data_IF_428272572377
#
_entry.id   IF_428272572377
#
_cell.length_a   1.000
_cell.length_b   1.000
_cell.length_c   1.000
_cell.angle_alpha   90.00
_cell.angle_beta   90.00
_cell.angle_gamma   90.00
#
_symmetry.space_group_name_H-M   'P 1'
#
loop_
_entity.id
_entity.type
_entity.pdbx_description
1 polymer ?
#
# COMPACT_ATOMS: atom_id res chain seq x y z
N UNK A 1 -3.69 -2.03 -4.89
CA UNK A 1 -3.29 -0.72 -4.25
C UNK A 1 -2.60 0.15 -4.75
N UNK A 2 -2.38 1.28 -4.91
CA UNK A 2 -1.02 2.03 -5.46
C UNK A 2 -0.26 3.09 -4.26
N UNK A 3 0.94 3.84 -4.03
CA UNK A 3 1.65 4.60 -3.63
C UNK A 3 2.23 5.25 -4.34
N UNK A 4 1.97 6.74 -3.84
CA UNK A 4 2.12 7.84 -4.58
C UNK A 4 2.91 8.71 -3.84
N UNK A 5 4.40 9.21 -4.05
CA UNK A 5 4.91 10.21 -3.36
C UNK A 5 5.16 11.67 -4.14
N UNK A 6 5.67 12.54 -3.65
CA UNK A 6 6.18 13.98 -4.48
C UNK A 6 6.86 13.27 -5.47
N UNK A 7 7.77 12.91 -5.62
CA UNK A 7 8.33 12.20 -7.00
C UNK A 7 8.01 11.17 -7.89
N UNK A 8 6.46 11.18 -7.25
CA UNK A 8 5.84 10.28 -8.11
C UNK A 8 5.17 8.87 -7.69
N UNK A 9 4.74 8.04 -8.69
CA UNK A 9 4.33 6.57 -8.51
C UNK A 9 5.42 6.08 -7.83
N UNK A 10 4.97 4.97 -6.66
CA UNK A 10 6.47 4.18 -5.84
C UNK A 10 6.03 2.93 -6.85
N UNK A 11 7.47 1.94 -7.21
CA UNK A 11 7.06 0.93 -7.56
C UNK A 11 6.75 -0.37 -6.59
N UNK A 12 5.97 -1.09 -6.66
CA UNK A 12 5.52 -1.79 -5.67
C UNK A 12 5.49 -3.37 -6.01
N UNK A 13 6.07 -4.74 -5.18
CA UNK A 13 5.96 -5.73 -5.59
C UNK A 13 4.04 -6.45 -6.33
N UNK A 14 4.29 -7.68 -6.81
CA UNK A 14 2.86 -8.11 -6.42
C UNK A 14 2.28 -7.71 -5.04
N UNK A 15 1.12 -7.78 -5.46
CA UNK A 15 -0.12 -7.86 -3.81
C UNK A 15 0.16 -9.52 -3.58
N UNK A 16 0.10 -9.70 -2.15
CA UNK A 16 0.16 -10.97 -1.64
C UNK A 16 -0.43 -10.65 -0.32
N UNK A 17 -1.27 -12.32 -0.18
CA UNK A 17 -2.53 -12.16 1.02
C UNK A 17 -2.32 -13.77 1.46
N UNK A 18 -1.93 -14.17 2.75
CA UNK A 18 -2.21 -15.30 3.17
C UNK A 18 -3.62 -15.66 3.50
N UNK A 19 -3.82 -17.14 2.09
CA UNK A 19 -5.26 -17.26 2.32
C UNK A 19 -5.75 -18.28 2.85
N UNK A 20 -4.78 -18.48 3.85
CA UNK A 20 -5.14 -19.44 5.12
C UNK A 20 -5.50 -18.71 6.62
N UNK A 21 -5.62 -17.75 6.33
CA UNK A 21 -5.95 -16.41 7.37
C UNK A 21 -7.48 -15.56 6.61
N UNK A 22 -8.12 -15.83 7.65
CA UNK A 22 -9.19 -15.14 7.53
C UNK A 22 -9.25 -13.73 7.70
N UNK A 23 -8.77 -13.45 8.72
CA UNK A 23 -7.77 -11.78 7.92
C UNK A 23 -6.92 -11.66 8.00
N UNK A 24 -6.29 -12.17 6.70
CA UNK A 24 -4.65 -11.86 6.49
C UNK A 24 -5.02 -10.53 5.75
N UNK A 25 -3.66 -9.77 6.09
CA UNK A 25 -3.41 -8.74 5.68
C UNK A 25 -2.80 -8.72 4.11
N UNK A 26 -3.68 -7.58 3.02
CA UNK A 26 -3.20 -7.70 2.15
C UNK A 26 -1.66 -6.83 2.01
N UNK A 27 -0.56 -7.57 1.50
CA UNK A 27 0.71 -6.84 1.94
C UNK A 27 1.22 -6.55 0.36
N UNK A 28 1.97 -5.44 -0.04
CA UNK A 28 2.29 -4.36 -1.04
C UNK A 28 3.73 -4.59 -0.89
N UNK A 29 4.63 -5.37 -1.36
CA UNK A 29 6.01 -4.84 -0.90
C UNK A 29 7.20 -3.97 -1.73
N UNK A 30 7.44 -3.05 -1.02
CA UNK A 30 8.37 -1.73 -1.77
C UNK A 30 9.53 -2.04 -2.03
N UNK A 31 10.32 -2.18 -3.20
CA UNK A 31 11.03 -2.43 -4.09
C UNK A 31 12.48 -1.64 -3.62
N UNK A 32 12.33 -0.66 -3.31
CA UNK A 32 13.06 0.50 -3.42
C UNK A 32 12.99 1.43 -2.32
N UNK A 33 14.21 2.17 -1.62
CA UNK A 33 14.39 2.97 -0.68
C UNK A 33 13.56 4.24 -1.16
N UNK A 34 12.62 4.36 0.23
CA UNK A 34 12.09 5.86 -0.34
C UNK A 34 12.62 6.91 0.03
N UNK A 35 12.73 7.80 -0.50
CA UNK A 35 13.27 8.92 -0.21
C UNK A 35 12.39 9.73 0.91
N UNK A 36 13.28 10.76 2.00
CA UNK A 36 11.94 11.35 3.21
C UNK A 36 11.26 12.01 2.24
N UNK A 37 9.72 11.94 2.82
CA UNK A 37 8.48 12.96 2.67
C UNK A 37 7.05 11.97 3.04
N UNK A 38 6.17 12.76 2.10
CA UNK A 38 5.08 12.71 2.25
C UNK A 38 4.34 11.23 1.21
N UNK A 39 3.72 10.09 1.92
CA UNK A 39 3.19 9.07 0.80
C UNK A 39 1.92 9.30 1.02
N UNK A 40 1.10 9.08 0.17
CA UNK A 40 -0.42 8.80 -0.20
C UNK A 40 -0.39 7.43 -0.36
N UNK A 41 -0.96 6.33 0.02
CA UNK A 41 -1.46 5.06 -0.07
C UNK A 41 -2.85 5.36 -0.85
N UNK A 42 -3.93 4.60 -2.18
CA UNK A 42 -5.13 4.24 -2.57
C UNK A 42 -4.90 2.63 -2.39
N UNK A 43 -6.07 2.18 -1.80
CA UNK A 43 -6.01 1.01 -1.99
C UNK A 43 -7.81 0.66 -2.45
N UNK A 44 -7.96 -0.37 -2.62
CA UNK A 44 -9.55 -1.08 -2.89
C UNK A 44 -9.50 -2.45 -2.64
N UNK A 45 -10.28 -3.11 -1.74
CA UNK A 45 -10.64 -4.36 -1.97
C UNK A 45 -12.20 -4.43 -2.24
N UNK A 46 -12.31 -6.21 -2.57
CA UNK A 46 -13.82 -7.09 -2.61
C UNK A 46 -13.53 -7.13 -1.31
N UNK A 47 -14.27 -7.47 -0.12
CA UNK A 47 -14.98 -8.53 0.04
C UNK A 47 -15.36 -9.85 -0.09
N UNK A 48 -15.67 -10.60 0.33
CA UNK A 48 -16.78 -12.05 0.03
C UNK A 48 -18.08 -11.97 -0.90
N UNK A 49 -18.45 -10.71 -0.69
CA UNK A 49 -19.78 -9.86 -1.12
C UNK A 49 -19.97 -9.43 -2.44
N UNK A 50 -17.92 -9.19 -2.36
CA UNK A 50 -18.14 -8.36 -4.01
C UNK A 50 -18.01 -7.09 -4.14
N UNK A 51 -18.25 -6.51 -3.12
CA UNK A 51 -18.91 -4.95 -2.68
C UNK A 51 -17.29 -4.23 -2.51
N UNK A 52 -16.82 -3.46 -3.15
CA UNK A 52 -15.20 -2.79 -2.66
C UNK A 52 -15.45 -1.71 -2.63
N UNK A 53 -14.35 -1.99 -1.09
CA UNK A 53 -14.37 -1.30 -0.22
C UNK A 53 -13.08 -0.51 -1.03
N UNK A 54 -13.24 1.43 -0.81
CA UNK A 54 -11.57 2.06 -1.10
C UNK A 54 -11.12 2.83 -0.28
N UNK A 55 -9.92 2.97 -0.16
CA UNK A 55 -9.38 4.02 1.18
C UNK A 55 -8.54 4.85 0.72
N UNK A 56 -7.75 5.79 1.10
CA UNK A 56 -6.43 6.36 0.94
C UNK A 56 -6.20 7.01 2.32
N UNK A 57 -4.64 6.50 3.29
CA UNK A 57 -4.33 7.12 3.89
C UNK A 57 -3.09 7.93 3.64
N UNK A 58 -2.62 8.12 4.52
CA UNK A 58 -1.37 9.30 3.93
C UNK A 58 0.20 8.84 5.30
N UNK A 59 1.03 8.75 5.03
CA UNK A 59 2.01 8.45 5.80
C UNK A 59 3.26 9.24 5.35
N UNK A 60 4.14 9.28 5.99
CA UNK A 60 5.28 10.03 6.27
C UNK A 60 6.51 9.39 6.79
N UNK A 61 7.64 9.61 5.63
CA UNK A 61 9.07 8.56 6.02
C UNK A 61 9.74 9.72 6.38
N UNK A 62 10.55 9.69 7.15
CA UNK A 62 11.43 10.64 7.73
C UNK A 62 12.64 10.00 7.51
N UNK A 63 13.42 10.59 7.01
CA UNK A 63 14.84 10.68 6.55
C UNK A 63 15.77 9.70 7.60
N UNK A 64 17.00 8.96 7.45
CA UNK A 64 17.39 8.10 8.28
C UNK A 64 18.79 9.50 8.75
N UNK A 65 19.13 9.68 10.26
CA UNK A 65 19.90 10.45 10.33
C UNK A 65 21.17 9.95 11.17
#
# INVERSE_FOLDING_TARGET
MKVGGASGAVKTGALTRDDKLKDAPVVAAISSALAAGKYTVSWSVAGDDGHPVKGTFDFVVKGAK
#
